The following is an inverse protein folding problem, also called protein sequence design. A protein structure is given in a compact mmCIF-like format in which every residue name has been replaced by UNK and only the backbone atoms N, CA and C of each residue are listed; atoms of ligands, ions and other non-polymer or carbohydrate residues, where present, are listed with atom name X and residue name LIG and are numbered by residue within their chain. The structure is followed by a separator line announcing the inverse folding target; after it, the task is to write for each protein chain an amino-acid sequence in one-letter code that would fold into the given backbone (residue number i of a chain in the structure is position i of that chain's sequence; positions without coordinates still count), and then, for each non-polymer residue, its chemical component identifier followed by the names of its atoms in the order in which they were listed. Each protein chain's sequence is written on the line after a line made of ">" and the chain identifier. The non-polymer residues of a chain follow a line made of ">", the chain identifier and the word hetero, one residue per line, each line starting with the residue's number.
data_IF_069550305194
#
_entry.id   IF_069550305194
#
_cell.length_a   1.000
_cell.length_b   1.000
_cell.length_c   1.000
_cell.angle_alpha   90.00
_cell.angle_beta   90.00
_cell.angle_gamma   90.00
#
_symmetry.space_group_name_H-M   'P 1'
#
loop_
_entity.id
_entity.type
_entity.pdbx_description
1 polymer ?
#
# COMPACT_ATOMS: atom_id res chain seq x y z
N UNK A 1 -9.13 -5.47 17.12
CA UNK A 1 -9.14 -7.22 16.78
C UNK A 1 -7.57 -7.05 15.84
N UNK A 2 -6.78 -8.54 15.07
CA UNK A 2 -5.94 -8.67 14.62
C UNK A 2 -6.85 -8.49 13.16
N UNK A 3 -6.46 -7.93 11.96
CA UNK A 3 -6.98 -8.08 10.71
C UNK A 3 -6.26 -8.54 9.62
N UNK A 4 -4.57 -8.62 9.85
CA UNK A 4 -3.95 -9.03 8.92
C UNK A 4 -2.68 -9.57 9.40
N UNK A 5 -2.22 -10.90 9.03
CA UNK A 5 -0.60 -10.76 9.41
C UNK A 5 0.34 -11.31 8.07
N UNK A 6 1.41 -11.37 7.82
CA UNK A 6 2.10 -11.26 6.59
C UNK A 6 2.38 -12.97 6.32
N UNK A 7 1.25 -13.44 5.17
CA UNK A 7 0.40 -14.43 5.06
C UNK A 7 1.05 -15.23 3.78
N UNK A 8 1.73 -14.05 3.04
CA UNK A 8 2.08 -14.15 1.77
C UNK A 8 3.37 -14.15 1.54
N UNK A 9 3.95 -14.96 0.53
CA UNK A 9 5.21 -14.76 -0.07
C UNK A 9 5.98 -13.39 0.25
N UNK A 10 4.86 -12.55 -0.68
CA UNK A 10 5.44 -11.07 -0.88
C UNK A 10 5.48 -10.41 0.27
N UNK A 11 4.86 -10.46 0.98
CA UNK A 11 4.77 -9.88 2.84
C UNK A 11 6.44 -9.96 3.29
N UNK A 12 6.93 -11.24 3.11
CA UNK A 12 8.23 -11.79 3.65
C UNK A 12 9.65 -11.41 3.37
N UNK A 13 9.67 -10.43 2.31
CA UNK A 13 11.30 -10.21 1.68
C UNK A 13 11.93 -9.71 2.71
N UNK A 14 12.75 -9.70 3.30
CA UNK A 14 13.23 -9.76 4.75
C UNK A 14 12.96 -9.80 6.06
N UNK A 15 11.88 -8.41 6.08
CA UNK A 15 11.14 -8.51 7.40
C UNK A 15 9.94 -9.21 7.02
N UNK A 16 9.07 -9.92 7.87
CA UNK A 16 8.15 -10.38 7.73
C UNK A 16 6.76 -9.54 8.69
N UNK A 17 6.52 -8.50 8.18
CA UNK A 17 5.41 -6.97 8.50
C UNK A 17 4.31 -6.84 7.68
N UNK A 18 3.51 -6.54 8.35
CA UNK A 18 2.26 -5.63 7.99
C UNK A 18 2.47 -4.26 8.37
N UNK A 19 2.73 -3.27 7.98
CA UNK A 19 2.74 -1.78 8.82
C UNK A 19 2.14 -1.04 8.10
N UNK A 20 2.44 0.32 8.81
CA UNK A 20 1.95 1.72 8.29
C UNK A 20 0.44 2.20 7.64
N UNK A 21 -0.43 1.35 8.32
CA UNK A 21 -1.71 1.06 7.92
C UNK A 21 -2.67 2.50 7.49
N UNK A 22 -2.94 2.51 6.34
CA UNK A 22 -3.85 3.81 5.76
C UNK A 22 -5.40 3.14 5.49
N UNK A 23 -6.46 4.34 5.94
CA UNK A 23 -7.42 3.99 5.50
C UNK A 23 -8.19 4.65 4.90
N UNK A 24 -8.96 4.48 3.50
CA UNK A 24 -9.72 4.71 2.41
C UNK A 24 -11.32 4.90 2.34
N UNK A 25 -12.03 5.45 2.78
CA UNK A 25 -13.28 5.19 2.84
C UNK A 25 -14.23 5.49 1.54
N UNK A 26 -14.93 4.88 0.57
CA UNK A 26 -15.47 5.79 -1.02
C UNK A 26 -16.29 4.36 -1.11
N UNK A 27 -17.50 4.76 -1.70
CA UNK A 27 -18.01 3.67 -2.72
C UNK A 27 -19.03 2.37 -2.21
N UNK A 28 -19.36 2.69 -0.82
CA UNK A 28 -20.08 2.13 -0.03
C UNK A 28 -18.98 1.30 1.02
N UNK A 29 -17.36 0.94 0.50
CA UNK A 29 -16.50 0.10 1.04
C UNK A 29 -15.35 1.05 1.86
N UNK A 30 -14.82 0.16 2.74
CA UNK A 30 -13.67 1.11 3.58
C UNK A 30 -12.60 -0.18 2.75
N UNK A 31 -11.49 0.25 3.49
CA UNK A 31 -10.51 0.09 2.50
C UNK A 31 -9.29 -0.01 3.09
N UNK A 32 -8.57 -0.87 4.15
CA UNK A 32 -7.50 -0.59 4.45
C UNK A 32 -5.84 -0.99 3.90
N UNK A 33 -4.57 0.04 3.35
CA UNK A 33 -3.59 -0.20 3.00
C UNK A 33 -2.97 -0.48 4.02
N UNK A 34 -1.69 -1.56 3.55
CA UNK A 34 -0.63 -1.26 4.93
C UNK A 34 0.52 -1.87 3.95
N UNK A 35 1.69 -1.76 4.41
CA UNK A 35 3.12 -1.62 3.68
C UNK A 35 3.71 -3.58 4.00
N UNK A 36 4.31 -3.95 3.09
CA UNK A 36 5.21 -5.66 3.74
C UNK A 36 5.99 -5.25 2.94
N UNK A 37 6.76 -6.50 3.81
CA UNK A 37 8.54 -6.47 3.65
C UNK A 37 9.43 -5.71 4.35
N UNK A 38 10.72 -5.26 3.89
CA UNK A 38 11.64 -4.59 4.74
C UNK A 38 11.53 -3.11 3.78
N UNK A 39 12.45 -2.28 4.01
CA UNK A 39 12.60 -0.97 3.38
C UNK A 39 13.41 -0.71 2.11
N UNK A 40 13.05 -1.99 1.51
CA UNK A 40 14.01 -2.57 0.01
C UNK A 40 13.12 -2.10 -1.07
N UNK A 41 13.81 -2.72 -1.92
CA UNK A 41 13.08 -2.98 -3.61
C UNK A 41 12.23 -3.72 -3.40
N UNK A 42 11.42 -4.77 -2.44
CA UNK A 42 10.65 -5.08 -2.63
C UNK A 42 9.77 -4.56 -1.44
N UNK A 43 9.60 -3.49 -0.75
CA UNK A 43 8.52 -2.66 -0.24
C UNK A 43 7.22 -2.70 -1.42
N UNK A 44 6.15 -2.92 -0.48
CA UNK A 44 4.63 -2.76 -1.29
C UNK A 44 3.94 -2.69 -0.46
N UNK A 45 3.05 -2.37 -1.10
CA UNK A 45 1.31 -2.18 -0.66
C UNK A 45 0.45 -3.01 -0.52
N UNK A 46 0.02 -3.34 0.27
CA UNK A 46 -1.04 -4.26 0.44
C UNK A 46 -2.73 -3.89 0.87
N UNK A 47 -3.60 -4.46 0.18
CA UNK A 47 -4.84 -3.76 0.53
C UNK A 47 -6.07 -4.72 1.11
N UNK A 48 -7.08 -4.88 2.02
CA UNK A 48 -8.01 -5.20 2.81
C UNK A 48 -9.05 -4.36 2.40
N UNK A 49 -10.17 -4.75 2.44
CA UNK A 49 -11.58 -4.09 1.68
C UNK A 49 -12.30 -4.69 2.68
N UNK A 50 -13.65 -3.97 3.12
CA UNK A 50 -14.88 -4.05 3.44
C UNK A 50 -16.01 -3.55 3.35
N UNK A 51 -17.46 -4.15 3.35
CA UNK A 51 -18.20 -3.12 3.47
C UNK A 51 -18.61 -1.83 4.25
N UNK A 52 -18.82 -0.73 4.18
CA UNK A 52 -18.86 0.07 5.07
C UNK A 52 -20.18 0.01 5.98
N UNK A 53 -21.01 -1.33 5.58
CA UNK A 53 -22.32 -1.75 6.62
C UNK A 53 -21.66 -2.63 7.37
N UNK A 54 -20.47 -3.30 7.32
CA UNK A 54 -20.06 -4.64 7.83
C UNK A 54 -19.82 -4.60 9.33
N UNK A 55 -19.81 -5.53 10.58
CA UNK A 55 -19.13 -5.34 11.72
C UNK A 55 -17.90 -5.26 11.32
N UNK A 56 -17.05 -4.12 11.47
CA UNK A 56 -15.50 -3.90 11.20
C UNK A 56 -14.79 -4.76 12.11
N UNK A 57 -15.03 -5.34 13.91
CA UNK A 57 -14.60 -5.98 14.33
C UNK A 57 -14.35 -7.08 14.34
N UNK A 58 -15.36 -7.85 12.98
CA UNK A 58 -15.32 -9.04 12.40
C UNK A 58 -14.19 -9.19 11.68
N UNK A 59 -12.55 -9.72 12.04
CA UNK A 59 -11.92 -10.11 10.84
C UNK A 59 -12.12 -10.85 9.66
N UNK A 60 -13.34 -12.05 10.07
CA UNK A 60 -14.01 -12.58 8.60
C UNK A 60 -14.80 -11.42 7.77
N UNK A 61 -15.15 -10.79 7.88
CA UNK A 61 -15.50 -9.67 7.13
C UNK A 61 -14.98 -8.96 5.97
N UNK A 62 -13.59 -9.02 6.20
CA UNK A 62 -12.44 -8.61 5.62
C UNK A 62 -12.12 -9.09 4.58
N UNK A 63 -11.77 -8.79 3.28
CA UNK A 63 -11.46 -9.33 2.40
C UNK A 63 -10.00 -8.71 2.25
N UNK A 64 -8.92 -9.58 2.13
CA UNK A 64 -7.55 -9.50 1.80
C UNK A 64 -7.36 -9.72 0.27
N UNK A 65 -6.64 -8.72 -0.27
CA UNK A 65 -5.88 -9.08 -1.45
C UNK A 65 -5.18 -9.92 -2.05
N UNK A 66 -5.07 -10.61 -3.20
CA UNK A 66 -3.92 -11.65 -2.82
C UNK A 66 -2.33 -11.36 -3.36
N UNK A 67 -2.52 -10.20 -3.93
CA UNK A 67 -1.38 -9.58 -4.65
C UNK A 67 -1.39 -8.16 -3.98
N UNK A 68 0.05 -7.35 -4.00
CA UNK A 68 -0.02 -6.07 -3.87
C UNK A 68 -0.40 -5.56 -4.55
N UNK A 69 -1.10 -4.63 -4.07
CA UNK A 69 -2.32 -3.11 -5.02
C UNK A 69 -1.01 -1.98 -5.25
N UNK A 70 0.04 -1.87 -4.82
CA UNK A 70 1.13 -1.30 -5.21
C UNK A 70 2.53 -1.70 -4.86
N UNK A 71 3.23 -1.85 -5.69
CA UNK A 71 4.92 -2.31 -5.85
C UNK A 71 5.71 -1.63 -6.81
N UNK A 72 6.96 -1.98 -6.75
CA UNK A 72 8.24 -1.75 -7.45
C UNK A 72 7.60 -1.31 -8.80
N UNK A 73 7.88 -0.27 -9.38
CA UNK A 73 7.92 -0.06 -11.40
C UNK A 73 9.41 -0.04 -11.87
N UNK A 74 10.13 -0.60 -12.52
CA UNK A 74 11.48 -0.50 -12.83
C UNK A 74 11.24 0.22 -13.83
N UNK A 75 10.59 0.25 -14.69
CA UNK A 75 10.18 1.07 -15.99
C UNK A 75 10.19 2.69 -15.47
N UNK A 76 9.33 2.59 -14.84
CA UNK A 76 9.49 4.40 -14.48
C UNK A 76 10.15 4.93 -13.42
N UNK A 77 11.62 3.66 -13.06
CA UNK A 77 12.53 3.82 -12.31
C UNK A 77 11.91 4.37 -10.44
N UNK A 78 10.65 3.73 -10.13
CA UNK A 78 10.04 3.61 -9.00
C UNK A 78 10.18 2.23 -8.10
N UNK A 79 11.00 1.98 -6.77
CA UNK A 79 11.14 1.54 -6.29
C UNK A 79 10.65 0.96 -4.50
N UNK A 80 10.17 0.20 -4.27
CA UNK A 80 10.14 -0.35 -2.81
C UNK A 80 8.88 1.32 -2.60
N UNK A 81 7.45 1.38 -3.16
CA UNK A 81 6.60 2.10 -2.87
C UNK A 81 5.76 1.64 -1.55
N UNK A 82 5.71 2.11 -0.45
CA UNK A 82 4.70 1.68 0.69
C UNK A 82 4.71 3.11 2.06
N UNK A 83 3.79 2.84 2.86
CA UNK A 83 3.62 3.88 3.76
C UNK A 83 2.89 4.85 3.91
N UNK A 84 1.91 4.63 2.79
CA UNK A 84 1.33 5.62 2.32
C UNK A 84 -0.30 6.34 3.69
N UNK A 85 -0.32 7.12 2.32
CA UNK A 85 -1.68 8.13 3.53
C UNK A 85 -2.41 8.66 1.86
N UNK A 86 -3.75 9.02 1.93
CA UNK A 86 -4.79 9.32 1.47
C UNK A 86 -4.97 10.99 1.59
N UNK A 87 -5.34 11.81 0.15
CA UNK A 87 -5.83 12.92 0.32
C UNK A 87 -6.61 13.12 -0.88
N UNK A 88 -7.20 14.47 -1.20
CA UNK A 88 -7.67 14.90 -2.06
C UNK A 88 -6.53 16.01 -2.85
N UNK A 89 -6.91 16.37 -3.95
CA UNK A 89 -6.49 17.59 -4.53
C UNK A 89 -7.47 18.79 -4.88
N UNK A 90 -7.06 19.88 -4.82
CA UNK A 90 -8.43 20.72 -5.19
C UNK A 90 -9.53 20.80 -6.33
N UNK A 91 -9.00 19.79 -7.30
CA UNK A 91 -10.25 19.53 -8.07
C UNK A 91 -11.14 18.32 -7.81
N UNK A 92 -11.23 17.54 -6.55
CA UNK A 92 -11.54 16.14 -5.58
C UNK A 92 -10.78 15.08 -6.49
N UNK A 93 -9.86 14.91 -6.72
CA UNK A 93 -9.13 14.01 -7.60
C UNK A 93 -8.46 13.27 -6.29
N UNK A 94 -8.50 12.00 -6.16
CA UNK A 94 -8.41 11.22 -5.21
C UNK A 94 -6.41 11.34 -5.77
N UNK A 95 -5.73 10.85 -4.42
CA UNK A 95 -4.46 11.02 -3.80
C UNK A 95 -3.60 10.25 -3.53
N UNK A 96 -2.76 9.33 -3.85
CA UNK A 96 -2.26 8.50 -2.96
C UNK A 96 -0.89 8.98 -2.64
N UNK A 97 -0.54 9.43 -1.40
CA UNK A 97 0.89 10.34 -0.54
C UNK A 97 1.85 8.98 -0.31
N UNK A 98 2.72 8.86 -0.63
CA UNK A 98 3.85 7.06 -0.47
C UNK A 98 5.49 7.94 -0.24
N UNK A 99 6.07 6.98 0.05
CA UNK A 99 7.51 7.30 0.17
C UNK A 99 7.67 5.56 -1.29
N UNK A 100 8.98 6.40 -1.72
CA UNK A 100 9.65 4.80 -2.74
C UNK A 100 11.41 6.03 -3.44
N UNK A 101 11.88 4.87 -3.40
CA UNK A 101 13.49 4.74 -3.96
C UNK A 101 13.47 5.16 -5.03
N UNK A 102 14.49 5.48 -5.86
CA UNK A 102 14.72 5.73 -7.40
C UNK A 102 16.31 5.37 -7.63
N UNK A 103 16.45 4.48 -7.32
CA UNK A 103 18.09 3.58 -6.80
C UNK A 103 17.68 1.91 -6.56
N UNK A 104 18.23 1.51 -7.28
CA UNK A 104 17.95 -0.29 -6.96
C UNK A 104 18.80 -0.50 -5.75
N UNK A 105 19.86 0.13 -5.81
CA UNK A 105 21.43 -0.66 -4.42
C UNK A 105 20.91 -0.09 -3.42
N UNK A 106 21.01 -0.50 -2.49
CA UNK A 106 21.59 -0.11 -1.17
C UNK A 106 22.26 -0.92 -0.43
N UNK A 107 22.76 0.11 -0.20
CA UNK A 107 24.83 0.08 0.52
C UNK A 107 24.14 -0.04 2.07
N UNK A 108 24.35 -0.77 3.04
CA UNK A 108 23.89 -1.26 4.34
C UNK A 108 22.87 -1.51 4.57
N UNK A 109 21.92 -1.35 5.76
CA UNK A 109 20.67 -1.62 5.85
C UNK A 109 19.82 -0.71 5.51
N UNK A 110 18.29 -1.43 4.88
CA UNK A 110 17.71 -0.44 3.82
C UNK A 110 17.12 1.01 4.66
N UNK A 111 16.75 0.15 6.14
CA UNK A 111 16.04 1.40 7.47
C UNK A 111 16.92 2.53 7.49
N UNK A 112 17.94 2.62 6.97
CA UNK A 112 18.57 3.70 7.34
C UNK A 112 19.53 4.56 5.89
N UNK A 113 18.93 3.82 4.87
CA UNK A 113 19.30 4.47 3.35
C UNK A 113 18.63 5.44 3.06
N UNK A 114 19.12 6.54 2.82
CA UNK A 114 18.08 7.70 3.24
C UNK A 114 17.57 8.16 1.52
N UNK A 115 17.44 7.05 0.73
CA UNK A 115 16.91 7.29 -0.67
C UNK A 115 15.77 6.48 -0.51
N UNK A 116 14.98 7.52 -0.02
CA UNK A 116 13.44 7.40 0.13
C UNK A 116 12.56 8.51 0.43
N UNK A 117 12.43 8.95 -0.75
CA UNK A 117 11.62 10.01 -1.12
C UNK A 117 9.95 10.56 -0.96
N UNK A 118 9.09 10.97 -0.74
CA UNK A 118 7.95 11.59 -0.42
C UNK A 118 7.79 11.61 -2.29
N UNK A 119 6.49 10.99 -2.63
CA UNK A 119 6.01 10.66 -4.10
C UNK A 119 4.48 10.75 -4.00
N UNK A 120 3.77 11.29 -4.66
CA UNK A 120 2.19 11.43 -4.83
C UNK A 120 1.91 10.82 -6.06
N UNK A 121 1.10 9.98 -5.98
CA UNK A 121 0.09 9.55 -7.67
C UNK A 121 -1.48 10.08 -7.66
N UNK A 122 -1.86 10.25 -8.23
CA UNK A 122 -3.66 10.25 -8.75
C UNK A 122 -3.90 9.00 -9.05
N UNK A 123 -5.19 8.29 -8.75
CA UNK A 123 -5.25 7.14 -8.72
C UNK A 123 -7.03 7.36 -9.05
N UNK A 124 -7.42 6.08 -9.59
CA UNK A 124 -8.70 5.79 -10.22
C UNK A 124 -9.28 4.93 -9.57
N UNK A 125 -10.85 4.42 -10.17
CA UNK A 125 -11.59 3.27 -9.22
C UNK A 125 -12.27 2.30 -10.51
N UNK A 126 -12.08 1.16 -10.48
CA UNK A 126 -12.18 0.07 -10.88
C UNK A 126 -13.80 -0.12 -11.19
N UNK A 127 -14.52 -0.58 -11.86
CA UNK A 127 -16.48 -0.61 -11.89
C UNK A 127 -17.28 -0.95 -10.49
N UNK A 128 -16.22 -1.62 -9.72
CA UNK A 128 -16.58 -2.62 -8.80
C UNK A 128 -16.74 -1.33 -7.93
N UNK A 129 -15.82 -0.18 -7.72
CA UNK A 129 -15.63 0.43 -6.67
C UNK A 129 -14.33 0.62 -6.28
N UNK A 130 -13.41 -0.40 -6.14
CA UNK A 130 -12.38 -0.31 -5.71
C UNK A 130 -11.40 0.42 -6.64
N UNK A 131 -10.36 1.20 -5.41
CA UNK A 131 -9.21 1.85 -6.15
C UNK A 131 -8.09 0.90 -6.86
N UNK A 132 -7.93 2.13 -8.21
CA UNK A 132 -6.72 1.02 -8.65
C UNK A 132 -5.74 2.60 -8.95
N UNK A 133 -4.53 1.60 -8.32
CA UNK A 133 -3.23 2.24 -8.14
C UNK A 133 -2.27 1.67 -8.79
N UNK A 134 -1.64 2.54 -9.91
CA UNK A 134 -0.82 2.42 -10.74
C UNK A 134 0.19 3.46 -11.57
N UNK A 135 1.65 3.54 -11.64
CA UNK A 135 1.90 4.51 -12.16
C UNK A 135 2.31 4.99 -13.40
#
# INVERSE_FOLDING_TARGET
>A
VLLTTPDYDWERHGFWVNEGPAVLKRNGKIFVTYSASDTGVNYCIGMMSVSEDAELLDPRAWKKERYPVLKTDAEKGIYGPGHNSFTVDGEGNDIMVFHARTETEIVGDPLYNPNRHAMLMKFGWDADGNPVFHF
#
